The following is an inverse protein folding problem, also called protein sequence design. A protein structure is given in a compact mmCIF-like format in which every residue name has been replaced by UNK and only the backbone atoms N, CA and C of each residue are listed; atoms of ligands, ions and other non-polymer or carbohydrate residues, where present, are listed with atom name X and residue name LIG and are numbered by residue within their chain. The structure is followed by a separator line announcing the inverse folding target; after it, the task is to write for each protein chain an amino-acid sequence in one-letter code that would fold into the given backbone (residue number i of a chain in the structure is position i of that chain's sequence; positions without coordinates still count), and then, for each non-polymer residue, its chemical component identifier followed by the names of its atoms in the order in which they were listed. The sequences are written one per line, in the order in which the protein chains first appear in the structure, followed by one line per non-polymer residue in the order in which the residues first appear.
data_IF_462598917813
#
_entry.id   IF_462598917813
#
_cell.length_a   1.000
_cell.length_b   1.000
_cell.length_c   1.000
_cell.angle_alpha   90.00
_cell.angle_beta   90.00
_cell.angle_gamma   90.00
#
_symmetry.space_group_name_H-M   'P 1'
#
loop_
_entity.id
_entity.type
_entity.pdbx_description
1 polymer ?
#
# COMPACT_ATOMS: atom_id res chain seq x y z
N UNK A 1 -13.05 -5.25 -13.26
CA UNK A 1 -12.14 -5.82 -12.91
C UNK A 1 -10.71 -5.56 -13.18
N UNK A 2 -9.77 -5.85 -12.36
CA UNK A 2 -8.23 -5.34 -12.86
C UNK A 2 -7.64 -6.90 -12.93
N UNK A 3 -7.09 -7.57 -13.75
CA UNK A 3 -6.09 -8.74 -13.23
C UNK A 3 -4.67 -8.38 -12.79
N UNK A 4 -4.52 -9.29 -11.48
CA UNK A 4 -3.99 -9.61 -10.20
C UNK A 4 -2.28 -9.03 -10.81
N UNK A 5 -1.99 -9.58 -11.68
CA UNK A 5 -0.82 -9.59 -12.66
C UNK A 5 -0.56 -8.04 -13.21
N UNK A 6 -1.64 -7.24 -13.38
CA UNK A 6 -1.66 -5.76 -13.09
C UNK A 6 -1.06 -5.33 -12.55
N UNK A 7 -1.50 -4.97 -11.07
CA UNK A 7 -1.19 -4.54 -10.07
C UNK A 7 -0.19 -4.72 -9.47
N UNK A 8 0.63 -3.83 -8.87
CA UNK A 8 2.12 -3.94 -7.98
C UNK A 8 1.66 -3.77 -6.52
N UNK A 9 2.08 -5.16 -6.76
CA UNK A 9 1.98 -6.17 -5.45
C UNK A 9 3.99 -5.78 -5.01
N UNK A 10 3.95 -5.45 -3.60
CA UNK A 10 5.37 -5.39 -3.05
C UNK A 10 5.19 -6.04 -1.24
N UNK A 11 5.56 -6.67 -0.66
CA UNK A 11 5.45 -7.25 0.53
C UNK A 11 6.28 -7.02 1.55
N UNK A 12 6.46 -7.15 3.03
CA UNK A 12 7.37 -7.09 4.20
C UNK A 12 8.33 -8.21 4.21
N UNK A 13 8.57 -9.07 3.38
CA UNK A 13 9.32 -10.21 3.34
C UNK A 13 10.83 -9.56 3.37
N UNK A 14 11.50 -8.52 3.17
CA UNK A 14 12.53 -8.07 3.24
C UNK A 14 13.23 -7.04 4.01
N UNK A 15 11.57 -6.53 5.03
CA UNK A 15 12.47 -5.72 5.99
C UNK A 15 13.72 -5.74 7.20
N UNK A 16 14.43 -5.01 7.33
CA UNK A 16 15.40 -5.34 7.90
C UNK A 16 15.12 -4.20 9.67
N UNK A 17 15.88 -4.19 10.73
CA UNK A 17 16.10 -3.70 11.87
C UNK A 17 16.58 -1.94 10.96
N UNK A 18 17.23 -1.60 10.77
CA UNK A 18 17.31 -0.67 9.69
C UNK A 18 16.05 0.07 9.67
N UNK A 19 15.15 -0.89 9.04
CA UNK A 19 13.88 -0.10 8.38
C UNK A 19 13.25 0.45 9.68
N UNK A 20 13.55 -0.54 10.68
CA UNK A 20 12.50 -0.48 11.78
C UNK A 20 12.82 0.64 12.56
N UNK A 21 14.36 0.76 12.69
CA UNK A 21 14.92 2.05 13.20
C UNK A 21 14.71 3.56 12.40
N UNK A 22 14.93 3.25 11.57
CA UNK A 22 14.77 4.85 10.56
C UNK A 22 13.07 4.99 10.63
N UNK A 23 12.26 4.26 10.68
CA UNK A 23 10.67 4.20 11.03
C UNK A 23 10.38 4.97 12.07
N UNK A 24 11.54 4.33 13.29
CA UNK A 24 11.63 4.93 14.74
C UNK A 24 11.98 6.48 14.95
N UNK A 25 12.79 6.49 13.88
CA UNK A 25 13.52 8.13 14.23
C UNK A 25 12.86 9.19 14.02
N UNK A 26 11.95 8.51 12.44
CA UNK A 26 10.84 9.71 11.83
C UNK A 26 9.55 9.89 12.27
N UNK A 27 9.04 8.89 14.00
CA UNK A 27 7.97 8.73 14.30
C UNK A 27 6.99 8.19 13.87
N UNK A 28 7.01 7.22 12.51
CA UNK A 28 5.93 6.63 11.99
C UNK A 28 6.24 5.44 12.02
N UNK A 29 4.99 4.54 11.74
CA UNK A 29 5.07 2.89 11.46
C UNK A 29 4.96 2.40 10.12
N UNK A 30 5.71 1.22 9.81
CA UNK A 30 5.84 0.73 8.66
C UNK A 30 4.16 0.14 8.55
N UNK A 31 3.46 0.25 7.93
CA UNK A 31 2.12 -1.02 7.37
C UNK A 31 2.13 -1.68 6.10
N UNK A 32 1.48 -2.54 5.92
CA UNK A 32 1.37 -3.21 4.86
C UNK A 32 -0.21 -2.84 4.00
N UNK A 33 -0.07 -1.78 3.14
CA UNK A 33 -1.28 -1.00 2.99
C UNK A 33 -1.58 -0.98 1.25
N UNK A 34 -2.83 -2.46 1.92
CA UNK A 34 -3.67 -2.11 -0.41
C UNK A 34 -4.30 -0.86 -0.12
N UNK A 35 -4.51 0.01 -1.39
CA UNK A 35 -4.41 1.17 -1.78
C UNK A 35 -5.77 1.22 -3.16
N UNK A 36 -6.53 1.53 -3.16
CA UNK A 36 -7.20 2.44 -4.20
C UNK A 36 -7.76 3.35 -4.15
N UNK A 37 -7.06 4.45 -5.28
CA UNK A 37 -7.34 5.91 -5.35
C UNK A 37 -7.72 5.84 -7.05
N UNK A 38 -9.03 7.08 -6.38
CA UNK A 38 -9.37 7.61 -7.76
C UNK A 38 -8.60 8.56 -8.11
N UNK A 39 -7.96 8.73 -9.50
CA UNK A 39 -6.91 9.85 -10.25
C UNK A 39 -7.63 10.56 -10.71
N UNK A 40 -8.66 10.27 -11.47
CA UNK A 40 -9.92 10.99 -12.08
C UNK A 40 -11.18 10.87 -12.12
N UNK A 41 -11.96 11.18 -12.89
CA UNK A 41 -13.47 10.53 -12.97
C UNK A 41 -13.40 9.51 -13.72
N UNK A 42 -12.22 9.24 -14.68
CA UNK A 42 -12.34 8.63 -15.33
C UNK A 42 -11.27 7.70 -15.38
N UNK A 43 -10.11 7.59 -13.89
CA UNK A 43 -9.25 7.25 -14.08
C UNK A 43 -9.37 6.58 -12.39
N UNK A 44 -8.52 5.69 -12.55
CA UNK A 44 -8.54 5.02 -10.86
C UNK A 44 -7.24 4.15 -10.72
N UNK A 45 -6.41 3.99 -9.99
CA UNK A 45 -5.29 2.97 -9.46
C UNK A 45 -5.69 2.50 -8.32
N UNK A 46 -4.71 0.97 -8.28
CA UNK A 46 -4.40 0.21 -7.09
C UNK A 46 -3.23 -0.24 -6.75
N UNK A 47 -2.49 -0.93 -5.53
CA UNK A 47 -1.48 -1.26 -5.81
C UNK A 47 -1.47 -1.49 -4.02
N UNK A 48 -0.45 -2.64 -3.86
CA UNK A 48 -0.39 -3.00 -2.09
C UNK A 48 1.27 -2.52 -1.94
N UNK A 49 1.64 -2.07 -1.16
CA UNK A 49 3.37 -2.00 -0.64
C UNK A 49 2.83 -1.54 0.86
N UNK A 50 4.67 -1.72 1.30
CA UNK A 50 4.64 -1.01 2.99
C UNK A 50 4.56 0.47 2.64
N UNK A 51 4.05 1.00 3.60
CA UNK A 51 3.72 2.81 3.77
C UNK A 51 4.29 2.79 5.23
N UNK A 52 5.03 4.09 5.27
CA UNK A 52 5.30 4.70 6.45
C UNK A 52 4.03 5.56 7.17
N UNK A 53 3.27 5.22 7.75
CA UNK A 53 2.67 5.58 8.65
C UNK A 53 2.88 6.62 9.83
N UNK A 54 2.05 8.28 9.67
CA UNK A 54 2.10 8.55 10.80
C UNK A 54 1.42 8.21 12.17
N UNK A 55 1.17 8.87 13.20
CA UNK A 55 0.33 9.25 14.00
C UNK A 55 -1.07 9.90 13.90
N UNK A 56 -1.08 10.37 12.76
CA UNK A 56 -2.55 11.44 12.07
C UNK A 56 -3.05 10.63 11.64
N UNK A 57 -2.64 9.16 10.87
CA UNK A 57 -3.44 8.62 10.20
C UNK A 57 -4.11 6.88 11.17
N UNK A 58 -5.77 6.93 10.77
CA UNK A 58 -6.49 6.07 11.60
C UNK A 58 -5.72 4.27 11.65
N UNK A 59 -4.89 3.90 10.29
CA UNK A 59 -4.50 2.74 10.31
C UNK A 59 -3.04 2.64 11.35
N UNK A 60 -2.75 3.93 12.10
CA UNK A 60 -1.41 3.88 12.85
C UNK A 60 -1.63 2.70 13.61
N UNK A 61 -2.46 3.19 14.43
CA UNK A 61 -3.12 2.24 15.51
C UNK A 61 -3.51 0.94 15.61
N UNK A 62 -3.91 0.46 13.81
CA UNK A 62 -3.92 -1.10 13.74
C UNK A 62 -2.76 -2.05 13.85
N UNK A 63 -2.93 -2.81 14.95
CA UNK A 63 -1.67 -3.40 15.20
C UNK A 63 -2.28 -4.80 15.75
N UNK A 64 -1.76 -5.88 15.71
CA UNK A 64 -1.47 -7.39 16.04
C UNK A 64 -2.31 -7.79 14.75
N UNK A 65 -3.43 -8.66 15.48
CA UNK A 65 -4.42 -9.38 14.97
C UNK A 65 -5.54 -8.39 14.08
N UNK A 66 -5.48 -7.06 14.17
CA UNK A 66 -6.16 -6.52 14.15
C UNK A 66 -6.48 -5.73 12.29
N UNK A 67 -7.20 -5.41 11.77
CA UNK A 67 -7.17 -4.96 10.49
C UNK A 67 -8.41 -3.83 10.26
N UNK A 68 -7.68 -2.88 9.41
CA UNK A 68 -8.32 -1.23 9.57
C UNK A 68 -9.05 -0.73 8.11
N UNK A 69 -9.78 -0.39 7.79
CA UNK A 69 -9.75 0.27 6.11
C UNK A 69 -10.29 1.11 6.35
N UNK A 70 -10.07 2.07 5.92
CA UNK A 70 -10.54 3.52 5.43
C UNK A 70 -11.30 4.02 4.45
N UNK A 71 -12.05 4.37 4.22
CA UNK A 71 -13.42 4.51 3.04
C UNK A 71 -12.83 6.18 2.67
N UNK A 72 -13.00 6.76 2.22
CA UNK A 72 -13.02 8.54 1.58
C UNK A 72 -14.14 8.95 0.65
N UNK A 73 -14.74 9.51 1.22
CA UNK A 73 -16.03 9.96 -0.31
C UNK A 73 -16.21 11.53 0.39
N UNK A 74 -17.02 11.82 -0.67
CA UNK A 74 -16.90 13.47 -0.98
C UNK A 74 -18.16 13.84 0.21
N UNK A 75 -19.18 12.43 0.19
CA UNK A 75 -20.14 13.27 1.56
C UNK A 75 -20.06 13.08 3.07
N UNK A 76 -19.06 12.01 3.07
CA UNK A 76 -18.88 11.64 4.75
C UNK A 76 -17.09 12.04 4.93
N UNK A 77 -16.63 12.67 4.25
CA UNK A 77 -14.90 12.82 4.51
C UNK A 77 -14.61 11.49 4.54
N UNK A 78 -14.36 10.69 5.78
CA UNK A 78 -13.51 9.42 5.99
C UNK A 78 -14.49 8.30 6.67
N UNK A 79 -14.22 7.60 6.71
CA UNK A 79 -15.11 6.08 7.53
C UNK A 79 -14.01 5.13 7.92
N UNK A 80 -13.65 4.75 8.96
CA UNK A 80 -12.55 3.97 9.42
C UNK A 80 -13.32 2.78 10.04
N UNK A 81 -12.93 1.61 9.62
CA UNK A 81 -13.69 0.32 9.89
C UNK A 81 -12.54 -0.51 10.64
N UNK A 82 -12.75 -0.87 11.80
CA UNK A 82 -11.48 -1.88 12.39
C UNK A 82 -12.31 -2.82 13.27
N UNK A 83 -11.53 -3.90 13.38
CA UNK A 83 -11.95 -5.00 13.75
C UNK A 83 -10.71 -6.45 14.12
N UNK A 84 -11.19 -7.37 14.63
CA UNK A 84 -9.68 -8.54 14.74
C UNK A 84 -10.48 -9.21 13.21
N UNK A 85 -9.30 -9.35 12.06
CA UNK A 85 -9.34 -10.54 11.01
C UNK A 85 -8.86 -11.70 11.05
N UNK A 86 -8.07 -12.02 12.36
CA UNK A 86 -7.09 -13.39 12.31
C UNK A 86 -7.32 -13.39 14.15
N UNK A 87 -7.67 -14.50 14.00
CA UNK A 87 -7.45 -15.53 15.50
C UNK A 87 -8.93 -16.81 14.64
N UNK A 88 -8.70 -17.67 16.08
CA UNK A 88 -10.02 -18.99 15.74
C UNK A 88 -11.69 -18.03 16.11
N UNK A 89 -11.70 -17.50 16.73
CA UNK A 89 -13.19 -16.66 17.24
C UNK A 89 -13.17 -16.08 16.02
N UNK A 90 -12.64 -14.78 15.72
CA UNK A 90 -12.99 -13.69 14.74
C UNK A 90 -13.09 -14.59 13.24
N UNK A 91 -12.76 -15.67 13.07
CA UNK A 91 -12.54 -16.69 11.46
C UNK A 91 -13.36 -17.22 11.71
N UNK A 92 -14.38 -18.33 12.65
CA UNK A 92 -15.33 -18.71 12.96
C UNK A 92 -16.55 -17.89 12.70
N UNK A 93 -16.74 -16.69 13.53
CA UNK A 93 -17.61 -15.79 13.49
C UNK A 93 -17.73 -15.51 11.77
N UNK A 94 -16.86 -15.41 11.12
CA UNK A 94 -16.63 -14.86 9.91
C UNK A 94 -17.31 -15.63 9.03
N UNK A 95 -16.55 -17.44 8.79
CA UNK A 95 -17.46 -18.49 8.48
C UNK A 95 -19.16 -18.64 8.47
N UNK A 96 -19.36 -18.83 9.98
CA UNK A 96 -20.91 -18.64 10.28
C UNK A 96 -21.83 -17.50 9.75
N UNK A 97 -21.13 -16.36 9.74
CA UNK A 97 -21.88 -15.28 8.84
C UNK A 97 -22.01 -15.22 7.89
N UNK A 98 -21.06 -16.15 6.93
CA UNK A 98 -21.25 -16.60 5.71
C UNK A 98 -22.28 -17.89 5.03
N UNK A 99 -22.11 -18.82 6.10
CA UNK A 99 -23.12 -19.81 6.07
C UNK A 99 -25.00 -19.22 5.88
N UNK A 100 -24.61 -18.50 7.32
CA UNK A 100 -25.76 -17.88 7.34
C UNK A 100 -26.73 -16.82 6.31
N UNK A 101 -25.71 -16.10 5.37
CA UNK A 101 -26.11 -15.02 4.40
C UNK A 101 -26.27 -16.29 3.54
N UNK A 102 -25.83 -17.21 3.65
CA UNK A 102 -26.47 -18.24 2.21
C UNK A 102 -27.41 -18.92 2.29
N UNK A 103 -27.59 -19.26 3.78
CA UNK A 103 -29.12 -19.87 3.87
C UNK A 103 -30.29 -19.16 3.50
N UNK A 104 -30.42 -17.64 3.90
CA UNK A 104 -30.82 -16.34 3.34
C UNK A 104 -30.50 -16.35 2.24
N UNK A 105 -30.44 -16.68 1.66
CA UNK A 105 -30.05 -16.37 -0.33
C UNK A 105 -29.18 -15.25 -0.55
N UNK A 106 -28.53 -15.07 0.48
CA UNK A 106 -27.86 -13.64 0.38
C UNK A 106 -26.96 -14.27 -1.06
N UNK A 107 -26.59 -13.32 -1.75
CA UNK A 107 -25.58 -13.35 -3.06
C UNK A 107 -25.00 -11.96 -3.36
N UNK A 108 -23.68 -12.44 -3.64
CA UNK A 108 -22.73 -11.44 -4.03
C UNK A 108 -23.48 -9.97 -5.03
N UNK A 109 -24.17 -8.73 -5.19
CA UNK A 109 -24.71 -8.49 -6.38
C UNK A 109 -23.53 -7.86 -7.70
N UNK A 110 -23.22 -8.71 -8.66
CA UNK A 110 -22.51 -8.19 -9.81
C UNK A 110 -23.41 -7.01 -10.94
N UNK A 111 -24.53 -6.79 -10.36
CA UNK A 111 -24.82 -5.86 -11.17
C UNK A 111 -24.38 -5.07 -11.49
N UNK A 112 -23.31 -3.98 -10.44
CA UNK A 112 -22.85 -2.97 -10.59
C UNK A 112 -21.88 -3.07 -11.42
N UNK A 113 -21.08 -4.57 -12.10
CA UNK A 113 -20.19 -4.27 -13.16
C UNK A 113 -21.00 -3.76 -14.31
N UNK A 114 -22.25 -3.96 -14.43
CA UNK A 114 -23.08 -3.29 -15.70
C UNK A 114 -23.03 -1.84 -15.61
N UNK A 115 -22.64 -1.27 -14.80
CA UNK A 115 -22.52 0.91 -15.17
C UNK A 115 -22.03 1.06 -16.51
N UNK A 116 -23.10 2.01 -16.95
CA UNK A 116 -22.21 2.61 -18.05
C UNK A 116 -20.74 3.46 -18.37
N UNK A 117 -20.31 4.10 -17.04
CA UNK A 117 -19.25 4.50 -16.85
C UNK A 117 -18.66 3.46 -15.86
N UNK A 118 -17.63 2.82 -16.66
CA UNK A 118 -16.75 2.55 -15.45
C UNK A 118 -15.31 3.27 -15.65
N UNK A 119 -14.23 3.68 -14.71
CA UNK A 119 -13.40 4.25 -14.37
C UNK A 119 -12.48 2.75 -14.82
N UNK A 120 -11.52 3.36 -16.10
CA UNK A 120 -9.93 2.84 -16.01
C UNK A 120 -8.64 2.57 -15.30
N UNK A 121 -8.54 1.54 -15.49
CA UNK A 121 -7.22 1.37 -14.20
C UNK A 121 -6.04 1.68 -14.94
N UNK A 122 -5.41 2.45 -14.27
CA UNK A 122 -4.12 3.13 -15.03
C UNK A 122 -2.86 3.07 -13.77
N UNK A 123 -1.78 2.73 -14.13
CA UNK A 123 -0.02 3.11 -13.30
C UNK A 123 0.31 4.50 -13.45
N UNK A 124 -0.51 5.19 -14.55
CA UNK A 124 0.00 6.89 -14.42
C UNK A 124 -0.03 7.58 -13.67
N UNK A 125 0.93 7.21 -12.60
CA UNK A 125 0.70 8.11 -10.79
C UNK A 125 2.40 7.86 -10.84
N UNK A 126 2.86 9.08 -9.63
CA UNK A 126 4.08 8.89 -9.31
C UNK A 126 3.98 8.75 -8.02
N UNK A 127 4.57 7.89 -6.99
CA UNK A 127 5.06 7.29 -6.05
C UNK A 127 6.25 7.88 -5.03
N UNK A 128 6.50 8.71 -3.85
CA UNK A 128 7.46 9.17 -3.27
C UNK A 128 8.04 7.55 -2.65
N UNK A 129 9.09 7.26 -2.51
CA UNK A 129 9.36 6.09 -2.02
C UNK A 129 10.81 5.89 -1.01
N UNK A 130 10.75 5.16 -0.69
CA UNK A 130 12.11 4.71 0.60
C UNK A 130 12.59 3.56 0.04
N UNK A 131 13.82 3.42 -0.73
CA UNK A 131 14.23 2.13 -0.55
C UNK A 131 15.09 1.74 0.12
N UNK A 132 15.84 1.16 0.43
CA UNK A 132 16.98 0.11 1.28
C UNK A 132 17.45 -0.51 0.29
N UNK A 133 18.60 -0.45 0.35
CA UNK A 133 19.48 -2.02 -0.46
C UNK A 133 20.99 -1.93 0.30
N UNK A 134 21.50 -2.90 0.17
CA UNK A 134 22.87 -3.55 0.85
C UNK A 134 23.85 -3.70 -0.90
N UNK A 135 24.11 -4.45 -1.57
CA UNK A 135 24.97 -4.52 -2.50
C UNK A 135 24.14 -4.55 -4.28
N UNK A 136 22.55 -4.31 -3.93
CA UNK A 136 22.10 -4.16 -5.30
C UNK A 136 22.00 -3.19 -5.95
N UNK A 137 22.74 -2.92 -7.43
CA UNK A 137 22.54 -1.54 -7.75
C UNK A 137 21.30 -0.98 -8.20
N UNK A 138 20.16 -0.57 -7.07
CA UNK A 138 18.82 -0.03 -7.43
C UNK A 138 18.53 1.05 -8.12
N UNK A 139 19.96 2.00 -8.39
CA UNK A 139 19.71 2.80 -9.97
C UNK A 139 19.98 2.20 -10.90
N UNK A 140 20.60 0.87 -11.20
CA UNK A 140 20.29 0.55 -12.36
C UNK A 140 19.10 -0.36 -12.73
N UNK A 141 18.33 -0.64 -11.63
CA UNK A 141 17.14 -1.07 -11.59
C UNK A 141 16.16 -0.29 -11.56
N UNK A 142 16.20 0.77 -10.92
CA UNK A 142 14.83 1.77 -10.68
C UNK A 142 15.32 3.09 -11.39
N UNK A 143 14.49 3.64 -12.43
CA UNK A 143 14.70 4.88 -12.60
C UNK A 143 13.61 6.05 -11.82
N UNK A 144 14.11 6.78 -11.13
CA UNK A 144 13.47 7.83 -10.25
C UNK A 144 13.38 8.69 -11.19
N UNK A 145 11.99 9.31 -11.07
CA UNK A 145 12.33 10.64 -11.72
C UNK A 145 12.96 11.69 -10.80
N UNK A 146 12.98 11.80 -9.57
CA UNK A 146 13.37 12.49 -8.97
C UNK A 146 14.16 11.89 -7.45
N UNK A 147 15.29 12.44 -6.97
CA UNK A 147 16.19 11.85 -6.10
C UNK A 147 15.80 13.24 -5.16
N UNK A 148 15.61 12.94 -3.92
CA UNK A 148 14.99 13.61 -3.00
C UNK A 148 15.66 13.70 -1.25
N UNK A 149 16.66 12.45 -1.39
CA UNK A 149 17.82 11.77 -0.37
C UNK A 149 17.78 10.80 -0.50
N UNK A 150 19.74 10.50 -0.23
CA UNK A 150 20.47 9.25 -0.89
C UNK A 150 21.13 9.43 0.39
N UNK A 151 21.52 7.99 1.39
CA UNK A 151 22.15 7.92 2.65
C UNK A 151 22.99 6.74 2.58
N UNK A 152 24.54 6.56 2.19
CA UNK A 152 25.15 5.47 2.47
C UNK A 152 26.02 4.91 3.20
N UNK A 153 26.05 4.00 3.65
CA UNK A 153 27.02 3.85 4.96
C UNK A 153 27.83 2.23 5.25
N UNK A 154 28.16 1.57 5.68
CA UNK A 154 28.85 0.26 5.86
C UNK A 154 28.00 -0.73 5.98
N UNK A 155 26.72 0.01 6.75
CA UNK A 155 25.73 -1.07 7.23
C UNK A 155 24.28 -1.43 5.46
N UNK A 156 24.09 -0.46 5.59
CA UNK A 156 23.04 -0.17 5.09
C UNK A 156 22.42 1.39 4.16
N UNK A 157 22.61 1.21 2.73
CA UNK A 157 22.23 2.32 2.13
C UNK A 157 20.46 2.49 1.96
N UNK A 158 20.52 3.81 1.23
CA UNK A 158 19.13 4.13 1.00
C UNK A 158 18.85 5.20 0.26
N UNK A 159 18.03 5.56 -0.83
CA UNK A 159 17.01 6.63 -1.01
C UNK A 159 15.79 6.66 -1.49
N UNK A 160 15.46 7.97 -1.22
CA UNK A 160 14.01 8.50 -0.97
C UNK A 160 14.31 9.16 -2.53
N UNK A 161 13.34 8.65 -3.47
CA UNK A 161 12.31 9.49 -4.70
C UNK A 161 11.14 9.16 -5.17
N UNK A 162 11.16 10.00 -6.15
CA UNK A 162 9.57 9.83 -6.91
C UNK A 162 10.06 8.49 -8.17
N UNK A 163 9.00 8.00 -8.16
CA UNK A 163 9.10 6.72 -8.93
C UNK A 163 7.96 6.71 -9.57
N UNK A 164 7.27 6.43 -11.03
CA UNK A 164 6.27 5.97 -11.54
C UNK A 164 5.73 4.47 -11.29
N UNK A 165 4.36 4.46 -10.96
CA UNK A 165 3.81 3.21 -10.33
C UNK A 165 4.00 2.17 -11.62
N UNK A 166 4.30 2.69 -12.54
CA UNK A 166 4.93 1.85 -13.80
C UNK A 166 6.10 1.53 -14.12
N UNK A 167 7.13 1.96 -13.88
CA UNK A 167 8.48 1.64 -13.46
C UNK A 167 8.41 0.40 -12.84
N UNK A 168 7.80 0.62 -11.45
CA UNK A 168 7.53 -0.81 -10.41
C UNK A 168 7.02 -1.91 -10.62
N UNK A 169 5.50 -1.74 -11.34
CA UNK A 169 5.40 -2.73 -11.86
C UNK A 169 6.49 -3.80 -13.14
N UNK A 170 6.89 -3.00 -14.05
CA UNK A 170 7.81 -3.41 -14.66
C UNK A 170 8.99 -3.88 -14.18
N UNK A 171 9.59 -3.27 -13.37
CA UNK A 171 11.19 -3.71 -12.81
C UNK A 171 10.79 -4.81 -11.68
N UNK A 172 8.99 -5.13 -10.68
CA UNK A 172 8.51 -6.09 -9.93
C UNK A 172 9.70 -7.07 -9.95
N UNK A 173 10.22 -7.51 -11.14
CA UNK A 173 11.00 -9.17 -10.74
C UNK A 173 12.05 -9.17 -10.89
N UNK A 174 12.65 -7.68 -11.25
CA UNK A 174 14.08 -7.65 -10.69
C UNK A 174 14.52 -6.94 -9.50
N UNK A 175 13.41 -6.96 -8.76
CA UNK A 175 13.42 -6.42 -7.23
C UNK A 175 13.37 -8.23 -6.64
N UNK A 176 12.67 -8.98 -7.69
CA UNK A 176 12.37 -10.30 -6.42
C UNK A 176 13.42 -11.03 -5.75
N UNK A 177 13.66 -11.53 -4.45
CA UNK A 177 14.82 -12.32 -4.14
C UNK A 177 15.73 -11.29 -3.76
N UNK A 178 15.59 -10.06 -4.14
CA UNK A 178 17.11 -9.08 -3.82
C UNK A 178 16.83 -8.59 -2.61
N UNK A 179 18.38 -8.41 -1.86
CA UNK A 179 17.48 -7.74 -0.20
C UNK A 179 17.28 -6.22 -1.26
N UNK A 180 16.56 -5.72 -0.95
CA UNK A 180 15.56 -4.56 -1.38
C UNK A 180 14.67 -4.84 -0.84
N UNK A 181 14.69 -3.27 0.59
CA UNK A 181 13.10 -2.88 1.03
C UNK A 181 12.37 -1.77 0.38
N UNK A 182 11.22 -1.70 -0.29
CA UNK A 182 10.52 -0.61 -0.51
C UNK A 182 9.20 -0.28 0.02
N UNK A 183 9.45 1.32 0.40
CA UNK A 183 8.40 1.59 1.28
C UNK A 183 7.74 2.82 0.44
N UNK A 184 6.47 3.16 0.42
CA UNK A 184 5.62 4.31 0.10
C UNK A 184 6.16 5.31 1.34
N UNK A 185 6.12 6.65 0.88
CA UNK A 185 6.44 7.75 1.83
C UNK A 185 5.00 8.42 0.92
N UNK A 186 3.59 8.61 1.99
CA UNK A 186 2.71 9.40 1.24
C UNK A 186 2.85 10.65 1.29
N UNK A 187 2.24 11.61 0.38
CA UNK A 187 2.95 12.81 -0.45
C UNK A 187 2.08 13.78 0.40
N UNK A 188 0.82 12.98 0.86
CA UNK A 188 0.41 14.10 2.00
C UNK A 188 1.07 14.90 3.12
N UNK A 189 2.24 14.19 3.56
CA UNK A 189 3.00 14.65 4.80
C UNK A 189 3.43 16.19 4.42
N UNK A 190 3.57 16.99 3.19
CA UNK A 190 4.16 17.97 2.94
C UNK A 190 3.14 18.88 2.73
N UNK A 191 1.79 18.71 2.44
CA UNK A 191 0.87 20.24 2.26
C UNK A 191 -0.92 19.98 2.98
N UNK A 192 -0.70 19.69 4.21
CA UNK A 192 -2.01 19.38 4.90
C UNK A 192 -1.65 19.98 6.41
N UNK A 193 -0.87 20.82 6.34
CA UNK A 193 -1.22 21.29 8.18
C UNK A 193 -0.61 22.91 7.78
N UNK A 194 -1.58 23.73 7.29
CA UNK A 194 -2.58 24.93 7.06
C UNK A 194 -4.21 24.49 7.03
#
# INVERSE_FOLDING_TARGET
YVAPEKIFTYGISTIHDSDIRYAREKNVKIKLVAQVVKVSDEHFTMFVIPEFVTPSKYIYSVDDEYNGVVIRGECYDRQFMFGKGAGSLPTASSILSDIMARLNNYRYEYKKQNYMQKPDYTTDITLKVYVRYKETDVHGILNFTKVHEQYTSEDSNYVIGDIQLSELLAKRDRLRGKDVFLANIPIFFLNRDN
#
